data_IF_902272738946
#
_entry.id   IF_902272738946
#
_cell.length_a   1.000
_cell.length_b   1.000
_cell.length_c   1.000
_cell.angle_alpha   90.00
_cell.angle_beta   90.00
_cell.angle_gamma   90.00
#
_symmetry.space_group_name_H-M   'P 1'
#
loop_
_entity.id
_entity.type
_entity.pdbx_description
1 polymer ?
#
# COMPACT_ATOMS: atom_id res chain seq x y z
N UNK A 1 -23.79 14.83 32.00
CA UNK A 1 -23.32 15.14 31.20
C UNK A 1 -23.21 13.83 29.67
N UNK A 2 -24.08 13.92 28.64
CA UNK A 2 -24.22 12.07 27.49
C UNK A 2 -22.62 12.08 27.58
N UNK A 3 -22.76 10.37 27.18
CA UNK A 3 -21.30 9.60 27.14
C UNK A 3 -20.58 10.02 26.17
N UNK A 4 -21.20 11.10 25.00
CA UNK A 4 -20.67 11.39 23.55
C UNK A 4 -19.85 12.24 23.94
N UNK A 5 -20.38 13.32 24.65
CA UNK A 5 -19.93 14.76 24.88
C UNK A 5 -18.76 14.64 25.66
N UNK A 6 -18.83 13.89 26.79
CA UNK A 6 -17.88 13.66 27.80
C UNK A 6 -16.53 13.63 27.44
N UNK A 7 -17.07 11.82 26.39
CA UNK A 7 -15.97 11.01 25.52
C UNK A 7 -15.24 12.09 24.86
N UNK A 8 -15.76 12.66 23.68
CA UNK A 8 -15.15 13.63 22.68
C UNK A 8 -14.50 14.89 23.51
N UNK A 9 -14.90 15.32 24.49
CA UNK A 9 -13.81 16.77 25.07
C UNK A 9 -12.86 16.02 25.41
N UNK A 10 -12.59 15.11 26.22
CA UNK A 10 -11.47 14.38 26.67
C UNK A 10 -10.32 14.45 25.71
N UNK A 11 -11.27 13.57 24.50
CA UNK A 11 -10.33 12.97 23.48
C UNK A 11 -9.76 14.39 22.38
N UNK A 12 -10.36 14.92 22.68
CA UNK A 12 -9.88 16.22 21.70
C UNK A 12 -9.21 17.20 22.60
N UNK A 13 -9.27 17.61 23.96
CA UNK A 13 -8.00 17.90 24.70
C UNK A 13 -7.07 17.25 24.82
N UNK A 14 -7.07 16.31 24.38
CA UNK A 14 -5.52 15.38 24.88
C UNK A 14 -4.73 15.05 23.25
N UNK A 15 -5.74 15.47 21.91
CA UNK A 15 -5.43 15.44 20.92
C UNK A 15 -4.76 17.17 20.73
N UNK A 16 -5.13 18.03 21.30
CA UNK A 16 -4.76 19.17 20.94
C UNK A 16 -3.08 19.47 21.73
N UNK A 17 -2.90 18.68 22.56
CA UNK A 17 -1.59 18.99 23.38
C UNK A 17 -0.75 17.35 22.64
N UNK A 18 -1.14 16.75 21.98
CA UNK A 18 -0.20 15.22 21.56
C UNK A 18 -0.29 15.46 20.36
N UNK A 19 -0.72 15.80 19.32
CA UNK A 19 -1.06 15.57 17.89
C UNK A 19 0.24 15.98 17.80
N UNK A 20 1.04 14.90 16.43
CA UNK A 20 1.88 15.03 15.52
C UNK A 20 1.53 16.09 14.50
N UNK A 21 2.29 16.89 14.30
CA UNK A 21 2.65 17.99 13.09
C UNK A 21 2.48 17.30 11.94
N UNK A 22 1.44 16.36 10.98
CA UNK A 22 1.40 16.05 9.71
C UNK A 22 1.26 17.11 8.73
N UNK A 23 1.73 17.21 7.24
CA UNK A 23 1.06 17.98 6.06
C UNK A 23 -0.29 17.84 6.01
N UNK A 24 -0.95 16.84 5.88
CA UNK A 24 -2.58 16.52 5.48
C UNK A 24 -3.12 16.84 6.51
N UNK A 25 -3.00 17.27 7.54
CA UNK A 25 -3.54 17.21 8.78
C UNK A 25 -4.21 18.85 9.10
N UNK A 26 -3.14 20.43 8.40
CA UNK A 26 -3.29 21.05 8.44
C UNK A 26 -4.01 22.24 6.96
N UNK A 27 -4.70 21.44 6.43
CA UNK A 27 -5.46 21.54 5.02
C UNK A 27 -6.78 20.86 5.09
N UNK A 28 -7.71 21.70 4.77
CA UNK A 28 -8.84 21.02 4.24
C UNK A 28 -9.16 20.80 2.72
N UNK A 29 -8.17 20.69 1.85
CA UNK A 29 -8.31 20.52 0.43
C UNK A 29 -8.26 18.56 0.45
N UNK A 30 -9.30 18.75 -0.37
CA UNK A 30 -9.91 16.98 -0.48
C UNK A 30 -8.63 16.14 -1.25
N UNK A 31 -8.03 17.00 -2.07
CA UNK A 31 -6.72 16.30 -2.76
C UNK A 31 -5.89 15.94 -2.13
N UNK A 32 -5.55 17.17 -1.25
CA UNK A 32 -4.16 16.50 -0.30
C UNK A 32 -4.58 15.61 0.61
N UNK A 33 -5.68 15.67 1.65
CA UNK A 33 -6.45 14.81 2.78
C UNK A 33 -6.31 13.08 1.54
N UNK A 34 -7.36 12.73 0.48
CA UNK A 34 -7.07 11.95 0.06
C UNK A 34 -6.22 11.04 -0.50
N UNK A 35 -5.55 11.72 -1.12
CA UNK A 35 -3.58 11.31 -1.24
C UNK A 35 -2.64 10.62 -0.22
N UNK A 36 -3.06 11.62 0.88
CA UNK A 36 -2.50 11.13 2.09
C UNK A 36 -3.31 9.74 2.88
N UNK A 37 -4.63 9.54 2.58
CA UNK A 37 -5.21 8.55 3.56
C UNK A 37 -4.86 7.01 2.08
N UNK A 38 -5.01 7.77 0.58
CA UNK A 38 -4.52 6.18 0.30
C UNK A 38 -3.00 5.79 0.14
N UNK A 39 -1.73 7.12 0.31
CA UNK A 39 -0.37 6.30 0.58
C UNK A 39 -0.46 5.71 1.99
N UNK A 40 -1.19 5.95 2.90
CA UNK A 40 -1.55 5.50 4.54
C UNK A 40 -1.82 4.27 4.57
N UNK A 41 -2.65 4.03 4.10
CA UNK A 41 -3.32 2.75 3.87
C UNK A 41 -2.86 1.39 4.03
N UNK A 42 -2.38 0.68 5.20
CA UNK A 42 -1.37 -0.74 5.51
C UNK A 42 0.23 0.24 5.55
N UNK A 43 1.04 1.46 5.61
CA UNK A 43 1.86 1.77 5.68
C UNK A 43 1.74 2.75 6.82
N UNK A 44 3.14 2.87 7.33
CA UNK A 44 3.14 3.64 8.55
C UNK A 44 3.45 5.27 8.00
N UNK A 45 3.05 6.07 8.94
CA UNK A 45 3.59 7.56 8.88
C UNK A 45 4.68 7.99 8.38
N UNK A 46 5.59 7.35 9.10
CA UNK A 46 7.27 7.25 9.01
C UNK A 46 7.56 7.04 7.62
N UNK A 47 7.14 5.85 6.99
CA UNK A 47 7.44 5.54 5.63
C UNK A 47 6.38 6.16 4.01
N UNK A 48 5.21 6.65 4.89
CA UNK A 48 4.20 7.75 4.01
C UNK A 48 4.71 8.92 3.46
N UNK A 49 5.31 9.31 4.97
CA UNK A 49 5.31 10.73 4.95
C UNK A 49 6.33 11.16 3.28
N UNK A 50 7.47 11.30 3.28
CA UNK A 50 8.01 11.36 2.09
C UNK A 50 7.53 11.30 0.65
N UNK A 51 6.68 10.27 0.71
CA UNK A 51 6.33 9.92 -0.54
C UNK A 51 4.88 10.81 -0.84
N UNK A 52 4.49 11.31 0.25
CA UNK A 52 3.30 12.65 -0.22
C UNK A 52 3.98 13.54 -0.40
N UNK A 53 5.21 13.62 0.74
CA UNK A 53 5.86 15.28 0.07
C UNK A 53 6.09 15.40 -1.64
N UNK A 54 6.56 14.04 -1.90
CA UNK A 54 7.17 14.03 -3.27
C UNK A 54 6.34 14.12 -4.57
N UNK A 55 5.25 13.41 -3.81
CA UNK A 55 3.79 13.55 -4.52
C UNK A 55 3.26 14.96 -4.86
N UNK A 56 2.92 15.58 -3.83
CA UNK A 56 2.18 16.82 -3.66
C UNK A 56 3.30 17.97 -4.21
N UNK A 57 4.69 17.58 -4.03
CA UNK A 57 5.86 18.90 -4.91
C UNK A 57 5.63 18.11 -6.71
N UNK A 58 5.14 16.90 -6.99
CA UNK A 58 5.11 16.43 -8.14
C UNK A 58 3.73 17.00 -9.03
N UNK A 59 2.53 16.73 -8.00
CA UNK A 59 1.62 17.05 -8.74
C UNK A 59 0.37 17.86 -7.55
N UNK A 60 0.91 18.90 -7.51
CA UNK A 60 -0.01 19.92 -6.83
C UNK A 60 -1.27 19.85 -6.75
N UNK A 61 -2.08 19.25 -7.72
CA UNK A 61 -3.88 19.03 -7.52
C UNK A 61 -3.61 18.12 -8.56
N UNK A 62 -5.12 17.74 -8.19
CA UNK A 62 -5.62 16.48 -9.14
C UNK A 62 -5.51 16.52 -10.68
N UNK A 63 -5.61 17.59 -11.42
CA UNK A 63 -5.29 17.75 -12.57
C UNK A 63 -4.16 17.51 -13.16
N UNK A 64 -2.66 17.82 -12.05
CA UNK A 64 -1.32 17.44 -12.82
C UNK A 64 -0.87 16.21 -12.31
N UNK A 65 -1.71 15.14 -11.41
CA UNK A 65 -1.96 14.20 -11.08
C UNK A 65 -2.97 12.70 -12.07
N UNK A 66 -3.71 13.39 -12.43
CA UNK A 66 -4.76 13.23 -13.96
C UNK A 66 -3.71 12.73 -15.16
N UNK A 67 -2.77 14.08 -15.71
CA UNK A 67 -2.21 14.17 -16.84
C UNK A 67 -1.27 13.57 -16.68
N UNK A 68 -0.98 13.00 -15.81
CA UNK A 68 1.06 12.06 -15.32
C UNK A 68 0.27 10.82 -15.95
N UNK A 69 1.87 10.06 -16.94
CA UNK A 69 1.81 8.74 -17.27
C UNK A 69 1.55 8.37 -16.21
N UNK A 70 0.70 6.88 -16.30
CA UNK A 70 0.80 6.10 -15.31
C UNK A 70 2.38 5.18 -14.90
N UNK A 71 3.51 5.32 -16.11
CA UNK A 71 4.63 4.62 -15.50
C UNK A 71 5.39 5.60 -14.76
N UNK A 72 5.16 7.10 -14.80
CA UNK A 72 5.68 7.92 -13.84
C UNK A 72 5.03 7.85 -12.49
N UNK A 73 3.55 7.75 -12.30
CA UNK A 73 2.74 7.30 -11.00
C UNK A 73 3.34 5.80 -10.65
N UNK A 74 3.46 5.19 -11.19
CA UNK A 74 3.66 4.12 -10.77
C UNK A 74 5.50 3.70 -10.17
N UNK A 75 6.40 4.84 -10.72
CA UNK A 75 7.50 4.84 -10.42
C UNK A 75 7.63 5.93 -8.92
N UNK A 76 6.85 6.57 -9.11
CA UNK A 76 6.97 7.68 -8.04
C UNK A 76 6.37 6.38 -6.44
N UNK A 77 5.52 5.27 -6.71
CA UNK A 77 4.98 4.43 -5.81
C UNK A 77 5.94 3.60 -5.85
N UNK A 78 6.79 3.19 -6.36
CA UNK A 78 7.73 2.19 -5.96
C UNK A 78 8.51 2.53 -4.92
N UNK A 79 8.35 0.74 -4.07
CA UNK A 79 8.38 1.21 -2.65
C UNK A 79 7.40 0.66 -1.86
N UNK A 80 6.25 1.42 -2.02
CA UNK A 80 5.07 1.54 -0.90
C UNK A 80 4.17 0.36 -0.95
N UNK A 81 4.44 -0.36 -1.97
CA UNK A 81 3.59 -1.58 -1.84
C UNK A 81 2.61 -1.79 -2.16
N UNK A 82 1.05 -3.00 -1.96
CA UNK A 82 0.03 -3.11 -2.54
C UNK A 82 -0.23 -1.42 -3.94
N UNK A 83 0.36 -1.98 -4.85
CA UNK A 83 0.13 -1.16 -6.25
C UNK A 83 -1.15 -1.11 -6.65
N UNK A 84 -1.87 -1.54 -6.45
CA UNK A 84 -3.84 -1.08 -6.82
C UNK A 84 -4.17 -0.06 -6.48
N UNK A 85 -3.26 0.52 -5.28
CA UNK A 85 -3.70 2.04 -4.65
C UNK A 85 -3.49 2.68 -5.67
N UNK A 86 -1.83 2.58 -6.24
CA UNK A 86 -1.80 3.77 -7.36
C UNK A 86 -2.35 4.02 -8.45
N UNK A 87 -2.43 2.51 -8.95
CA UNK A 87 -3.70 2.53 -10.40
C UNK A 87 -4.94 3.37 -9.95
N UNK A 88 -5.31 2.57 -8.68
CA UNK A 88 -7.01 3.28 -8.74
C UNK A 88 -6.10 4.59 -8.42
N UNK A 89 -5.74 5.17 -7.75
CA UNK A 89 -5.68 7.00 -7.12
C UNK A 89 -5.37 7.35 -8.81
N UNK A 90 -4.98 6.90 -9.72
CA UNK A 90 -4.51 7.61 -10.75
C UNK A 90 -5.73 7.41 -11.64
N UNK A 91 -6.33 6.51 -11.66
CA UNK A 91 -7.71 6.15 -12.57
C UNK A 91 -8.60 7.18 -11.81
N UNK A 92 -8.79 7.13 -10.76
CA UNK A 92 -10.01 8.45 -9.62
C UNK A 92 -9.60 9.88 -9.68
N UNK A 93 -8.16 9.93 -10.02
CA UNK A 93 -7.70 11.44 -10.33
C UNK A 93 -8.41 11.77 -11.94
N UNK A 94 -8.21 11.05 -12.73
CA UNK A 94 -8.52 11.47 -14.26
C UNK A 94 -9.92 11.48 -14.26
N UNK A 95 -10.70 10.99 -13.42
CA UNK A 95 -12.33 10.82 -12.89
C UNK A 95 -12.63 11.92 -12.63
N UNK A 96 -11.67 12.58 -11.65
CA UNK A 96 -11.96 13.46 -10.44
C UNK A 96 -12.10 14.81 -11.37
N UNK A 97 -10.56 14.82 -11.81
CA UNK A 97 -10.12 16.16 -13.04
C UNK A 97 -11.17 16.09 -14.17
N UNK A 98 -11.41 15.18 -15.05
CA UNK A 98 -12.52 14.89 -16.19
C UNK A 98 -13.81 15.12 -16.55
N UNK A 99 -14.12 14.40 -15.30
CA UNK A 99 -16.20 14.65 -15.00
C UNK A 99 -16.60 15.55 -14.08
N UNK A 100 -15.38 15.53 -13.00
CA UNK A 100 -15.53 16.13 -11.56
C UNK A 100 -15.52 17.93 -11.92
N UNK A 101 -14.42 18.10 -12.80
CA UNK A 101 -13.71 19.45 -13.11
C UNK A 101 -12.79 19.58 -11.83
N UNK A 102 -12.13 18.47 -11.31
CA UNK A 102 -11.43 18.83 -10.06
C UNK A 102 -12.27 18.85 -9.02
N UNK A 103 -13.48 18.81 -8.75
CA UNK A 103 -14.42 18.80 -7.67
C UNK A 103 -14.47 17.58 -7.20
N UNK A 104 -13.86 17.06 -5.84
CA UNK A 104 -14.37 16.27 -5.27
C UNK A 104 -15.83 16.11 -4.69
N UNK A 105 -16.41 15.07 -4.71
CA UNK A 105 -17.46 14.68 -4.13
C UNK A 105 -17.45 15.24 -2.45
N UNK A 106 -18.58 15.75 -2.18
CA UNK A 106 -18.57 16.34 -0.56
C UNK A 106 -19.06 15.31 0.03
N UNK A 107 -19.93 14.63 -0.08
CA UNK A 107 -20.54 13.31 0.70
C UNK A 107 -20.03 12.24 0.74
N UNK A 108 -20.22 11.16 1.48
CA UNK A 108 -19.42 10.12 1.85
C UNK A 108 -19.72 9.07 0.78
N UNK A 109 -20.96 9.05 0.66
CA UNK A 109 -22.09 8.31 -0.49
C UNK A 109 -21.69 8.15 -1.74
N UNK A 110 -21.03 9.50 -2.02
CA UNK A 110 -20.67 9.86 -3.08
C UNK A 110 -19.30 9.35 -3.58
N UNK A 111 -18.05 9.72 -2.45
CA UNK A 111 -17.17 9.43 -2.50
C UNK A 111 -16.79 8.23 -2.73
N UNK A 112 -17.44 6.98 -1.49
CA UNK A 112 -17.50 5.80 -1.82
C UNK A 112 -17.96 4.97 -2.92
N UNK A 113 -18.50 5.48 -4.19
CA UNK A 113 -19.05 5.10 -5.62
C UNK A 113 -16.83 5.39 -6.42
N UNK A 114 -16.31 6.24 -5.55
CA UNK A 114 -15.34 6.48 -6.27
C UNK A 114 -14.10 5.01 -6.20
N UNK A 115 -12.98 4.52 -7.32
CA UNK A 115 -12.32 3.70 -7.27
C UNK A 115 -11.30 3.57 -6.46
N UNK A 116 -11.15 2.68 -5.97
CA UNK A 116 -10.37 2.57 -4.90
C UNK A 116 -10.63 3.19 -3.23
N UNK A 117 -11.62 3.89 -3.39
CA UNK A 117 -12.09 4.52 -1.97
C UNK A 117 -13.29 3.59 -1.21
N UNK A 118 -12.51 3.24 0.14
CA UNK A 118 -13.38 1.85 0.92
C UNK A 118 -14.09 2.79 1.65
N UNK A 119 -15.01 2.54 2.58
CA UNK A 119 -15.70 3.11 3.54
C UNK A 119 -14.96 3.86 4.68
N UNK A 120 -13.14 3.27 4.98
CA UNK A 120 -12.33 4.33 6.15
C UNK A 120 -12.00 5.49 5.24
N UNK A 121 -11.74 5.35 3.67
CA UNK A 121 -11.13 6.76 3.09
C UNK A 121 -12.21 7.56 2.80
N UNK A 122 -13.83 7.34 2.59
CA UNK A 122 -14.84 8.03 2.24
C UNK A 122 -14.85 8.36 3.24
N UNK A 123 -15.10 7.59 4.47
CA UNK A 123 -15.43 8.74 5.72
C UNK A 123 -14.09 9.46 6.26
N UNK A 124 -13.03 9.24 6.24
CA UNK A 124 -12.12 10.09 6.22
C UNK A 124 -11.82 11.60 4.97
N UNK A 125 -12.53 11.01 3.90
CA UNK A 125 -12.36 12.18 3.13
C UNK A 125 -13.40 13.17 3.40
N UNK A 126 -14.46 12.66 3.58
CA UNK A 126 -15.76 13.47 4.16
C UNK A 126 -15.63 14.11 5.24
N UNK A 127 -15.32 13.65 6.34
CA UNK A 127 -14.98 14.40 7.58
C UNK A 127 -13.98 15.49 7.56
N UNK A 128 -12.83 14.85 7.19
CA UNK A 128 -11.42 15.54 6.94
C UNK A 128 -11.58 17.01 6.30
N UNK A 129 -12.13 16.59 4.87
CA UNK A 129 -12.22 17.98 4.21
C UNK A 129 -13.84 18.66 3.96
N UNK A 130 -14.56 18.21 4.53
CA UNK A 130 -16.11 18.57 4.38
C UNK A 130 -16.66 18.74 5.67
N UNK A 131 -15.97 18.05 7.36
CA UNK A 131 -16.84 18.16 8.21
C UNK A 131 -18.37 17.30 8.22
N UNK A 132 -18.23 16.71 7.85
CA UNK A 132 -19.54 15.68 7.19
C UNK A 132 -19.34 14.58 8.53
N UNK A 133 -20.52 14.16 9.04
CA UNK A 133 -20.21 13.87 10.69
C UNK A 133 -20.71 12.16 10.33
N UNK A 134 -19.70 11.85 9.96
CA UNK A 134 -19.27 10.16 9.41
C UNK A 134 -17.86 9.80 10.42
N UNK A 135 -18.43 8.45 11.18
CA UNK A 135 -17.15 8.14 11.83
C UNK A 135 -16.07 7.27 11.06
N UNK A 136 -14.57 7.66 11.21
CA UNK A 136 -13.71 6.42 10.60
C UNK A 136 -13.62 5.67 11.49
N UNK A 137 -13.35 4.49 10.92
CA UNK A 137 -12.76 3.12 11.75
C UNK A 137 -11.74 2.29 10.44
N UNK A 138 -10.62 2.88 11.17
CA UNK A 138 -9.73 1.95 10.97
C UNK A 138 -8.62 1.28 12.02
N UNK A 139 -7.63 0.77 12.30
CA UNK A 139 -6.80 -0.17 12.53
C UNK A 139 -7.28 0.00 14.13
N UNK A 140 -7.08 1.72 14.46
CA UNK A 140 -6.41 1.99 16.03
C UNK A 140 -7.92 2.14 16.50
N UNK A 141 -8.82 2.85 15.42
CA UNK A 141 -10.34 3.23 16.00
C UNK A 141 -10.86 1.99 16.81
N UNK A 142 -10.66 0.54 15.88
CA UNK A 142 -11.13 -0.70 16.47
C UNK A 142 -10.57 -1.63 17.44
N UNK A 143 -9.63 -0.68 17.88
CA UNK A 143 -8.60 -1.41 19.34
C UNK A 143 -9.30 -0.67 19.90
N UNK A 144 -9.28 0.60 19.99
CA UNK A 144 -9.77 2.09 20.90
C UNK A 144 -11.05 1.43 21.74
N UNK A 145 -11.70 1.60 20.43
CA UNK A 145 -13.66 1.13 20.89
C UNK A 145 -13.47 -0.53 21.30
N UNK A 146 -12.80 -0.87 20.62
CA UNK A 146 -12.89 -2.80 21.11
C UNK A 146 -12.71 -2.74 22.55
N UNK A 147 -11.36 -2.32 23.08
CA UNK A 147 -10.99 -1.93 24.45
C UNK A 147 -11.26 -0.82 25.10
N UNK A 148 -12.22 0.15 25.10
CA UNK A 148 -12.97 0.85 26.10
C UNK A 148 -14.48 -0.19 26.55
N UNK A 149 -14.66 -0.72 25.23
CA UNK A 149 -16.68 -0.80 25.14
C UNK A 149 -16.03 -2.65 25.83
N UNK A 150 -14.93 -3.02 25.89
CA UNK A 150 -14.87 -4.60 26.05
C UNK A 150 -15.65 -5.73 25.56
N UNK A 151 -15.66 -5.43 24.03
CA UNK A 151 -15.83 -6.09 22.70
C UNK A 151 -15.07 -6.99 22.41
N UNK A 152 -15.45 -8.31 22.32
CA UNK A 152 -14.59 -9.13 21.88
C UNK A 152 -14.71 -10.03 20.51
N UNK A 153 -15.86 -9.74 19.92
CA UNK A 153 -16.73 -9.61 18.36
C UNK A 153 -15.37 -9.40 17.65
N UNK A 154 -14.80 -10.40 16.55
CA UNK A 154 -13.72 -10.55 15.88
C UNK A 154 -13.63 -9.02 15.17
N UNK A 155 -13.15 -7.91 14.49
CA UNK A 155 -12.85 -6.97 14.50
C UNK A 155 -13.18 -7.08 12.57
N UNK A 156 -12.69 -8.33 12.07
CA UNK A 156 -12.87 -8.21 10.72
C UNK A 156 -13.99 -9.13 10.39
N UNK A 157 -14.63 -9.61 11.18
CA UNK A 157 -15.93 -10.16 10.92
C UNK A 157 -17.46 -9.20 10.69
N UNK A 158 -17.76 -10.18 9.94
CA UNK A 158 -19.28 -9.50 9.51
C UNK A 158 -20.28 -8.58 10.54
N UNK A 159 -20.85 -9.32 11.25
CA UNK A 159 -20.98 -8.75 12.68
C UNK A 159 -20.34 -7.42 13.30
N UNK A 160 -18.87 -8.17 13.51
CA UNK A 160 -18.10 -7.12 14.33
C UNK A 160 -18.13 -5.46 13.24
N UNK A 161 -18.12 -5.56 12.79
CA UNK A 161 -18.17 -4.63 11.28
C UNK A 161 -19.45 -3.24 11.82
N UNK A 162 -20.58 -4.37 12.14
CA UNK A 162 -21.75 -3.81 12.41
C UNK A 162 -21.75 -3.11 13.77
N UNK A 163 -21.34 -3.86 14.98
CA UNK A 163 -21.01 -3.25 16.11
C UNK A 163 -20.31 -2.04 16.26
N UNK A 164 -18.91 -2.10 15.77
CA UNK A 164 -18.03 -0.90 16.13
C UNK A 164 -18.31 0.18 14.73
N UNK A 165 -19.19 -0.30 14.03
CA UNK A 165 -19.55 1.24 13.55
C UNK A 165 -20.81 1.72 14.66
N UNK A 166 -21.73 1.12 14.94
CA UNK A 166 -22.67 2.01 15.94
C UNK A 166 -21.89 2.67 17.11
N UNK A 167 -20.99 1.63 17.85
CA UNK A 167 -20.44 2.49 18.45
C UNK A 167 -19.42 3.56 18.39
N UNK A 168 -19.14 3.85 16.99
CA UNK A 168 -18.18 4.82 16.83
C UNK A 168 -19.44 5.98 16.22
N UNK A 169 -20.37 5.84 15.91
CA UNK A 169 -21.19 6.33 15.78
C UNK A 169 -22.19 7.42 17.56
N UNK A 170 -21.56 6.11 18.29
CA UNK A 170 -22.45 6.43 19.57
C UNK A 170 -21.19 7.71 20.51
N UNK A 171 -20.21 7.38 19.88
CA UNK A 171 -19.05 8.65 20.47
C UNK A 171 -19.04 9.47 19.58
N UNK A 172 -19.36 9.31 18.57
CA UNK A 172 -19.20 10.76 17.35
C UNK A 172 -19.28 12.15 18.09
N UNK A 173 -18.44 13.00 18.24
CA UNK A 173 -18.91 14.07 17.99
C UNK A 173 -19.58 15.35 16.87
N UNK A 174 -20.38 15.11 16.45
CA UNK A 174 -21.21 15.44 15.15
C UNK A 174 -21.00 17.26 15.03
N UNK A 175 -20.89 17.61 15.85
CA UNK A 175 -20.38 19.17 15.93
C UNK A 175 -19.46 19.48 15.66
N UNK A 176 -17.94 18.63 16.02
CA UNK A 176 -16.70 18.87 15.74
C UNK A 176 -16.20 17.08 14.88
N UNK A 177 -16.84 17.03 14.01
CA UNK A 177 -16.73 15.32 13.37
C UNK A 177 -15.16 14.83 12.79
N UNK A 178 -14.39 16.39 12.61
CA UNK A 178 -12.73 16.11 11.58
C UNK A 178 -12.14 15.78 12.91
N UNK A 179 -12.16 16.89 14.04
CA UNK A 179 -11.27 16.69 15.21
C UNK A 179 -11.31 15.60 15.90
N UNK A 180 -12.85 15.24 16.07
CA UNK A 180 -12.97 13.92 16.40
C UNK A 180 -12.10 12.84 15.79
N UNK A 181 -12.67 12.66 14.41
CA UNK A 181 -11.77 11.46 14.33
C UNK A 181 -10.28 11.14 14.39
N UNK A 182 -9.97 12.49 13.82
CA UNK A 182 -8.54 12.32 14.03
C UNK A 182 -8.01 11.97 15.57
N UNK A 183 -8.04 12.65 16.26
CA UNK A 183 -8.24 12.38 17.27
C UNK A 183 -8.01 10.92 18.23
N UNK A 184 -9.21 10.45 17.67
CA UNK A 184 -9.28 8.95 18.16
C UNK A 184 -8.18 8.11 17.71
N UNK A 185 -8.23 8.11 16.10
CA UNK A 185 -7.11 7.97 15.20
C UNK A 185 -5.48 7.81 16.29
N UNK A 186 -5.35 9.41 16.47
CA UNK A 186 -4.16 9.32 17.30
C UNK A 186 -3.95 8.53 18.32
N UNK A 187 -5.20 9.32 19.00
CA UNK A 187 -5.15 8.48 20.59
C UNK A 187 -5.18 7.06 20.06
N UNK A 188 -5.52 6.12 19.42
CA UNK A 188 -5.12 4.96 19.42
C UNK A 188 -3.85 4.83 18.68
N UNK A 189 -3.01 5.39 18.13
CA UNK A 189 -1.78 5.49 17.14
C UNK A 189 -0.79 5.45 18.56
N UNK A 190 -0.87 6.34 19.47
CA UNK A 190 0.04 7.03 20.04
C UNK A 190 -0.20 6.46 21.41
N UNK A 191 -1.08 6.38 22.38
CA UNK A 191 -1.23 5.96 23.62
C UNK A 191 -1.81 4.57 23.82
N UNK A 192 -3.07 4.21 22.78
CA UNK A 192 -3.76 2.78 22.91
C UNK A 192 -3.11 2.47 22.17
N UNK A 193 -1.37 1.78 22.21
CA UNK A 193 -1.09 0.83 21.38
C UNK A 193 -0.93 -0.40 21.20
N UNK A 194 -1.29 -1.10 20.24
CA UNK A 194 -1.15 -2.35 20.28
C UNK A 194 -0.44 -3.63 21.01
N UNK A 195 0.92 -3.10 21.84
CA UNK A 195 1.22 -3.66 22.77
C UNK A 195 1.91 -2.79 23.80
N UNK A 196 2.14 -2.33 24.73
CA UNK A 196 2.36 -1.63 26.28
C UNK A 196 1.46 -0.51 25.45
N UNK A 197 0.11 -0.65 25.68
CA UNK A 197 -0.54 0.76 26.13
C UNK A 197 -0.29 1.60 27.27
N UNK A 198 -0.23 2.80 27.06
CA UNK A 198 0.05 4.22 28.85
C UNK A 198 -1.09 3.99 29.05
N UNK A 199 -1.76 2.92 30.07
CA UNK A 199 -2.76 3.18 30.40
C UNK A 199 -3.06 3.60 31.52
N UNK A 200 -1.87 3.93 32.18
CA UNK A 200 -1.69 4.87 33.91
C UNK A 200 -2.09 6.22 32.87
N UNK A 201 -1.74 6.94 32.07
CA UNK A 201 -1.71 8.13 31.43
C UNK A 201 -2.77 8.21 30.76
N UNK A 202 -3.85 7.11 30.29
CA UNK A 202 -4.83 7.20 29.57
C UNK A 202 -6.32 8.07 30.43
N UNK A 203 -6.71 9.06 30.41
CA UNK A 203 -7.92 9.42 30.84
C UNK A 203 -8.97 8.99 30.20
N UNK A 204 -9.47 7.73 29.60
CA UNK A 204 -10.18 6.71 29.78
C UNK A 204 -10.07 5.24 30.48
N UNK A 205 -8.84 5.72 31.35
CA UNK A 205 -8.72 4.17 31.91
C UNK A 205 -9.57 3.80 33.64
N UNK A 206 -10.50 4.94 33.90
CA UNK A 206 -11.33 4.94 35.05
C UNK A 206 -13.12 4.04 34.29
N UNK A 207 -12.97 4.18 33.01
CA UNK A 207 -14.28 3.28 32.03
C UNK A 207 -13.90 2.43 30.96
N UNK A 208 -12.25 2.32 30.66
CA UNK A 208 -12.28 1.67 30.02
C UNK A 208 -12.65 -0.05 30.62
N UNK A 209 -13.61 -0.84 29.77
CA UNK A 209 -13.61 -2.03 30.35
C UNK A 209 -12.07 -3.16 30.32
N UNK A 210 -11.77 -2.39 29.00
CA UNK A 210 -10.57 -3.65 29.17
C UNK A 210 -9.42 -3.88 30.38
N UNK A 211 -9.55 -2.34 30.75
CA UNK A 211 -8.02 -2.02 31.33
C UNK A 211 -8.96 -2.54 33.16
N UNK A 212 -10.23 -2.02 33.28
CA UNK A 212 -10.88 -2.85 34.50
C UNK A 212 -10.66 -4.58 34.42
N UNK A 213 -10.99 -4.90 33.54
CA UNK A 213 -10.94 -6.51 33.81
C UNK A 213 -9.83 -7.25 32.87
N UNK A 214 -8.67 -6.53 32.91
CA UNK A 214 -7.44 -6.80 32.57
C UNK A 214 -7.52 -7.60 31.27
N UNK A 215 -8.26 -7.23 29.93
CA UNK A 215 -8.10 -7.85 28.77
C UNK A 215 -7.55 -6.78 27.81
N UNK A 216 -6.72 -6.16 28.03
CA UNK A 216 -5.87 -4.80 27.44
C UNK A 216 -5.16 -5.87 26.29
N UNK A 217 -4.46 -7.20 27.02
CA UNK A 217 -3.73 -8.14 25.77
C UNK A 217 -4.26 -8.82 24.97
N UNK A 218 -5.80 -9.34 25.35
CA UNK A 218 -6.47 -9.92 24.69
C UNK A 218 -7.46 -9.46 23.42
N UNK A 219 -7.78 -7.83 23.85
CA UNK A 219 -8.57 -7.17 22.48
C UNK A 219 -7.90 -5.88 21.77
N UNK A 220 -7.90 -5.96 20.13
CA UNK A 220 -8.90 -6.08 19.46
C UNK A 220 -9.04 -8.02 19.18
N UNK A 221 -10.05 -9.04 18.82
CA UNK A 221 -9.97 -10.03 18.33
C UNK A 221 -10.03 -9.96 17.07
N UNK A 222 -9.21 -10.84 16.49
CA UNK A 222 -8.87 -11.04 15.06
C UNK A 222 -9.40 -12.53 14.63
N UNK A 223 -9.82 -13.38 14.00
CA UNK A 223 -10.30 -14.09 12.74
C UNK A 223 -8.61 -14.22 12.30
N UNK A 224 -8.60 -15.85 12.59
CA UNK A 224 -7.22 -16.55 11.48
C UNK A 224 -6.66 -15.20 10.90
N UNK A 225 -5.01 -15.43 10.09
CA UNK A 225 -5.04 -15.20 8.75
C UNK A 225 -5.07 -15.99 7.90
N UNK A 226 -5.33 -15.83 6.92
CA UNK A 226 -4.92 -17.17 5.50
C UNK A 226 -3.45 -17.93 5.32
N UNK A 227 -3.62 -19.26 5.16
CA UNK A 227 -2.37 -19.31 5.01
C UNK A 227 -1.43 -18.91 4.06
N UNK A 228 -0.40 -18.29 3.55
CA UNK A 228 0.80 -17.99 2.83
C UNK A 228 0.93 -18.79 1.88
N UNK A 229 0.89 -18.92 0.19
CA UNK A 229 1.33 -20.06 -0.25
C UNK A 229 2.65 -19.56 -0.69
N UNK A 230 3.33 -20.54 -1.04
CA UNK A 230 4.77 -20.55 -1.52
C UNK A 230 4.47 -19.90 -3.13
N UNK A 231 5.37 -19.30 -3.71
CA UNK A 231 5.94 -19.38 -5.04
C UNK A 231 7.49 -18.74 -5.01
N UNK A 232 7.91 -19.91 -6.51
CA UNK A 232 9.37 -20.10 -6.77
C UNK A 232 9.21 -19.29 -8.22
N UNK A 233 10.54 -18.10 -7.90
CA UNK A 233 10.44 -17.32 -9.25
C UNK A 233 11.83 -17.58 -9.91
N UNK A 234 12.09 -18.06 -11.43
CA UNK A 234 13.39 -17.40 -11.77
C UNK A 234 13.44 -17.02 -13.24
N UNK A 235 13.74 -15.67 -12.52
CA UNK A 235 13.96 -14.48 -13.45
C UNK A 235 14.87 -14.58 -14.35
N UNK A 236 14.79 -14.76 -15.35
CA UNK A 236 16.22 -14.31 -16.81
C UNK A 236 16.26 -13.42 -17.82
N UNK A 237 17.48 -12.83 -17.26
CA UNK A 237 18.00 -11.87 -17.93
C UNK A 237 19.16 -11.94 -19.23
N UNK A 238 18.30 -12.21 -20.14
CA UNK A 238 18.70 -12.18 -21.55
C UNK A 238 19.50 -10.79 -21.54
N UNK A 239 20.91 -10.76 -22.07
CA UNK A 239 21.69 -9.85 -22.20
C UNK A 239 22.12 -9.77 -23.49
N UNK A 240 22.07 -8.98 -24.13
CA UNK A 240 22.80 -8.78 -25.55
C UNK A 240 24.01 -8.23 -25.75
N UNK A 241 24.40 -8.19 -26.83
CA UNK A 241 26.29 -8.05 -27.46
C UNK A 241 26.29 -6.72 -27.13
N UNK A 242 25.30 -5.74 -27.40
CA UNK A 242 25.29 -4.23 -27.19
C UNK A 242 25.05 -3.64 -25.63
N UNK A 243 24.66 -4.81 -24.84
CA UNK A 243 24.52 -4.42 -23.29
C UNK A 243 23.04 -4.02 -23.33
N UNK A 244 22.07 -4.62 -24.05
CA UNK A 244 20.83 -4.31 -23.92
C UNK A 244 19.93 -5.36 -23.35
N UNK A 245 18.93 -5.48 -22.44
CA UNK A 245 18.00 -6.38 -21.68
C UNK A 245 16.64 -6.58 -22.45
N UNK A 246 16.22 -7.43 -22.09
CA UNK A 246 14.64 -7.80 -21.94
C UNK A 246 13.55 -7.92 -20.47
N UNK A 247 13.07 -6.96 -21.17
CA UNK A 247 11.98 -6.55 -19.31
C UNK A 247 10.01 -6.52 -20.11
N UNK A 248 9.43 -7.14 -19.08
CA UNK A 248 8.25 -7.03 -19.79
C UNK A 248 7.49 -6.11 -18.90
N UNK A 249 5.98 -5.72 -19.14
CA UNK A 249 5.35 -5.30 -18.07
C UNK A 249 4.18 -6.27 -17.54
N UNK A 250 3.68 -6.78 -16.41
CA UNK A 250 3.01 -7.49 -15.74
C UNK A 250 1.65 -6.94 -16.18
N UNK A 251 0.98 -7.19 -17.25
CA UNK A 251 -0.59 -7.47 -17.80
C UNK A 251 -1.68 -8.00 -17.11
N UNK A 252 -0.97 -9.26 -16.94
CA UNK A 252 -1.86 -9.81 -16.46
C UNK A 252 -2.74 -10.19 -14.53
N UNK A 253 -3.68 -10.09 -14.75
CA UNK A 253 -4.34 -10.06 -12.38
C UNK A 253 -3.15 -10.69 -12.05
N UNK A 254 -2.47 -10.41 -11.63
CA UNK A 254 -1.45 -11.16 -10.24
C UNK A 254 -0.84 -9.93 -9.53
N UNK A 255 0.43 -10.49 -8.66
CA UNK A 255 0.91 -9.39 -8.07
C UNK A 255 1.47 -8.74 -8.78
N UNK A 256 2.35 -7.47 -8.15
CA UNK A 256 3.04 -6.26 -9.25
C UNK A 256 1.98 -6.12 -10.60
N UNK A 257 1.49 -5.72 -10.63
CA UNK A 257 0.35 -5.43 -12.35
C UNK A 257 1.00 -4.29 -12.08
N UNK A 258 0.78 -3.91 -13.57
CA UNK A 258 1.84 -2.72 -14.30
C UNK A 258 3.09 -2.86 -13.74
N UNK A 259 3.78 -3.43 -13.05
CA UNK A 259 5.33 -3.56 -12.68
C UNK A 259 6.23 -3.92 -14.47
N UNK A 260 7.52 -3.46 -14.12
CA UNK A 260 7.99 -4.33 -14.95
C UNK A 260 9.20 -5.35 -14.34
N UNK A 261 9.40 -6.34 -15.19
CA UNK A 261 10.28 -7.31 -14.63
C UNK A 261 10.84 -8.29 -15.74
N UNK A 262 12.21 -8.81 -15.65
CA UNK A 262 12.49 -9.72 -16.07
C UNK A 262 11.40 -10.83 -16.43
N UNK A 263 12.33 -11.61 -17.92
CA UNK A 263 11.23 -13.04 -18.13
C UNK A 263 11.41 -13.85 -16.74
N UNK A 264 10.23 -14.24 -16.79
CA UNK A 264 9.88 -14.98 -15.33
C UNK A 264 8.88 -16.57 -16.15
N UNK A 265 10.56 -17.74 -15.43
CA UNK A 265 9.46 -19.19 -15.52
C UNK A 265 9.08 -19.39 -13.75
N UNK A 266 8.32 -19.37 -13.76
CA UNK A 266 7.80 -19.76 -12.20
C UNK A 266 7.65 -21.41 -12.22
N UNK A 267 8.07 -21.86 -10.66
CA UNK A 267 8.02 -23.28 -10.62
C UNK A 267 7.64 -23.96 -9.47
N UNK A 268 7.33 -24.97 -9.17
CA UNK A 268 7.32 -25.59 -8.17
C UNK A 268 7.56 -25.61 -6.86
N UNK A 269 9.03 -25.23 -6.94
CA UNK A 269 10.18 -25.63 -5.65
C UNK A 269 11.35 -24.56 -6.13
N UNK A 270 12.44 -24.93 -5.39
CA UNK A 270 13.32 -24.05 -5.82
C UNK A 270 13.94 -24.94 -6.71
N UNK A 271 14.59 -23.77 -8.21
CA UNK A 271 14.73 -24.63 -9.27
C UNK A 271 16.31 -25.13 -9.88
N UNK A 272 16.24 -26.22 -10.09
CA UNK A 272 17.30 -26.25 -10.91
C UNK A 272 17.50 -25.75 -11.81
N UNK A 273 18.84 -25.45 -13.00
CA UNK A 273 18.25 -24.69 -14.15
C UNK A 273 17.52 -25.03 -15.68
N UNK A 274 17.52 -26.72 -15.29
CA UNK A 274 16.57 -26.97 -15.98
C UNK A 274 15.40 -26.61 -17.09
N UNK A 275 14.45 -26.05 -16.11
CA UNK A 275 13.36 -25.57 -16.41
C UNK A 275 13.50 -23.80 -16.94
N UNK A 276 14.60 -23.51 -16.49
CA UNK A 276 14.83 -21.64 -17.38
C UNK A 276 14.89 -21.86 -18.92
N UNK A 277 15.32 -23.40 -19.25
CA UNK A 277 15.86 -23.08 -20.67
C UNK A 277 14.40 -23.20 -21.40
N UNK A 278 13.11 -24.02 -20.77
CA UNK A 278 12.17 -24.13 -21.53
C UNK A 278 10.62 -22.62 -21.54
N UNK A 279 11.62 -21.34 -21.64
CA UNK A 279 11.16 -20.20 -21.19
C UNK A 279 11.22 -19.80 -23.28
N UNK A 280 9.75 -19.53 -23.73
CA UNK A 280 9.61 -18.99 -25.19
C UNK A 280 10.74 -18.10 -25.64
N UNK A 281 11.72 -17.33 -25.02
CA UNK A 281 12.63 -16.63 -25.39
C UNK A 281 13.84 -17.44 -26.24
N UNK A 282 14.50 -18.26 -25.67
CA UNK A 282 15.44 -19.37 -26.16
C UNK A 282 14.84 -20.04 -27.14
N UNK A 283 13.64 -20.12 -27.58
CA UNK A 283 13.47 -20.39 -29.26
C UNK A 283 13.49 -19.31 -30.24
N UNK A 284 12.66 -18.08 -29.37
CA UNK A 284 12.20 -16.77 -30.44
C UNK A 284 13.99 -15.91 -30.70
N UNK A 285 15.00 -16.31 -29.56
CA UNK A 285 16.23 -16.05 -29.62
C UNK A 285 17.21 -16.89 -30.58
N UNK A 286 16.51 -18.17 -31.10
CA UNK A 286 17.81 -18.83 -31.74
C UNK A 286 18.95 -19.61 -30.67
N UNK A 287 18.77 -19.32 -29.40
CA UNK A 287 19.98 -19.59 -28.33
C UNK A 287 19.73 -21.12 -27.89
N UNK A 288 21.10 -22.05 -28.17
CA UNK A 288 21.03 -23.06 -28.27
C UNK A 288 21.06 -23.68 -26.78
N UNK A 289 20.75 -24.30 -26.33
CA UNK A 289 20.20 -25.20 -24.65
C UNK A 289 21.83 -25.08 -24.14
N UNK A 290 22.95 -25.31 -25.31
CA UNK A 290 24.30 -25.19 -24.42
C UNK A 290 25.11 -23.99 -23.84
N UNK A 291 24.28 -22.75 -24.46
CA UNK A 291 24.44 -21.70 -23.25
C UNK A 291 24.66 -21.89 -21.96
N UNK A 292 25.77 -21.08 -21.48
CA UNK A 292 25.98 -21.78 -19.70
C UNK A 292 24.93 -19.88 -18.81
N UNK A 293 23.97 -20.71 -18.43
CA UNK A 293 23.55 -20.12 -17.60
C UNK A 293 24.36 -19.74 -16.34
N UNK A 294 23.87 -18.43 -16.00
CA UNK A 294 25.17 -17.92 -14.56
C UNK A 294 23.47 -17.52 -13.46
N UNK A 295 23.73 -18.18 -12.73
CA UNK A 295 22.99 -17.48 -11.50
C UNK A 295 23.86 -16.71 -10.89
N UNK A 296 22.73 -15.49 -10.57
CA UNK A 296 23.91 -14.29 -10.21
C UNK A 296 23.88 -14.39 -8.51
N UNK A 297 22.47 -14.57 -8.14
CA UNK A 297 22.24 -14.25 -6.45
C UNK A 297 22.90 -15.54 -5.65
N UNK A 298 23.85 -15.53 -5.03
CA UNK A 298 24.43 -16.63 -4.15
C UNK A 298 23.26 -17.34 -3.09
N UNK A 299 22.33 -16.29 -2.51
CA UNK A 299 21.19 -17.07 -1.99
C UNK A 299 20.04 -17.05 -2.81
N UNK A 300 18.78 -17.70 -2.64
CA UNK A 300 17.65 -17.41 -3.45
C UNK A 300 16.99 -16.33 -2.41
N UNK A 301 16.75 -15.16 -2.92
CA UNK A 301 16.00 -14.34 -1.97
C UNK A 301 14.38 -14.44 -1.48
N UNK A 302 14.42 -14.62 -0.32
CA UNK A 302 13.01 -14.31 0.02
C UNK A 302 12.26 -12.89 0.44
N UNK A 303 10.73 -12.99 -0.67
CA UNK A 303 10.53 -11.30 -0.18
C UNK A 303 8.99 -12.26 0.32
N UNK A 304 8.19 -11.31 1.27
CA UNK A 304 7.18 -11.53 1.77
C UNK A 304 6.12 -10.98 1.38
N UNK A 305 5.05 -11.42 1.35
CA UNK A 305 3.77 -10.63 0.73
C UNK A 305 3.02 -11.01 1.47
N UNK A 306 1.35 -10.20 2.37
CA UNK A 306 0.71 -10.94 3.27
C UNK A 306 0.03 -11.77 2.36
N UNK A 307 -0.06 -12.30 1.25
CA UNK A 307 -0.77 -13.81 0.98
C UNK A 307 0.38 -14.80 0.48
N UNK A 308 1.14 -14.33 -0.01
CA UNK A 308 2.57 -15.38 -0.30
C UNK A 308 4.04 -15.24 0.02
N UNK A 309 4.54 -15.77 -0.18
CA UNK A 309 5.86 -15.52 -0.26
C UNK A 309 6.27 -16.37 -1.19
N UNK A 310 7.43 -15.18 -1.87
CA UNK A 310 7.94 -15.23 -3.02
C UNK A 310 9.54 -15.86 -2.55
N UNK A 311 9.75 -16.80 -3.47
CA UNK A 311 11.12 -17.11 -3.21
C UNK A 311 11.94 -16.73 -5.18
N UNK A 312 12.71 -16.18 -4.98
CA UNK A 312 13.55 -15.15 -6.56
C UNK A 312 15.04 -16.00 -6.64
N UNK A 313 15.12 -16.53 -7.49
CA UNK A 313 16.73 -16.90 -8.02
C UNK A 313 16.78 -15.84 -9.57
N UNK A 314 17.72 -15.45 -10.11
CA UNK A 314 18.24 -14.40 -11.08
C UNK A 314 19.50 -14.90 -11.98
N UNK A 315 19.10 -15.40 -13.28
CA UNK A 315 19.96 -16.00 -14.49
C UNK A 315 20.23 -14.95 -15.64
N UNK A 316 21.59 -15.00 -15.95
CA UNK A 316 21.99 -14.36 -16.57
C UNK A 316 22.37 -15.08 -18.31
N UNK A 317 21.55 -14.71 -18.83
CA UNK A 317 22.35 -15.84 -20.47
C UNK A 317 22.59 -14.24 -21.15
N UNK A 318 24.21 -14.66 -21.68
CA UNK A 318 24.78 -13.69 -22.62
C UNK A 318 24.21 -13.90 -23.97
N UNK A 319 23.70 -13.21 -24.90
CA UNK A 319 23.34 -13.57 -26.13
C UNK A 319 24.25 -12.33 -26.90
N UNK A 320 25.00 -13.87 -27.80
CA UNK A 320 26.27 -13.00 -28.70
C UNK A 320 24.90 -12.50 -30.11
N UNK A 321 23.67 -11.92 -29.97
CA UNK A 321 23.25 -11.30 -30.74
C UNK A 321 22.60 -10.04 -30.43
N UNK A 322 21.91 -9.20 -31.22
CA UNK A 322 21.68 -8.06 -31.03
C UNK A 322 19.89 -8.17 -31.13
N UNK A 323 19.44 -7.56 -30.10
CA UNK A 323 17.64 -7.84 -30.23
C UNK A 323 17.27 -7.05 -31.03
N UNK A 324 17.68 -6.11 -31.63
CA UNK A 324 16.82 -5.21 -32.68
C UNK A 324 16.00 -5.90 -34.50
N UNK A 325 16.84 -7.36 -34.39
CA UNK A 325 16.26 -8.14 -35.17
C UNK A 325 15.33 -9.02 -35.29
N UNK A 326 15.27 -9.01 -33.88
CA UNK A 326 13.71 -10.04 -34.01
C UNK A 326 12.74 -9.14 -33.13
N UNK A 327 11.36 -9.75 -33.28
CA UNK A 327 9.97 -9.49 -32.82
C UNK A 327 10.18 -10.26 -31.70
N UNK A 328 10.21 -9.16 -30.65
CA UNK A 328 10.07 -9.69 -29.19
C UNK A 328 9.07 -9.26 -28.42
N UNK A 329 7.56 -8.48 -29.26
CA UNK A 329 6.51 -8.23 -28.12
C UNK A 329 6.31 -9.81 -27.15
N UNK A 330 5.74 -9.36 -26.09
CA UNK A 330 5.55 -8.24 -24.99
C UNK A 330 6.81 -7.92 -24.65
N UNK A 331 7.63 -7.99 -24.71
CA UNK A 331 9.35 -7.54 -24.15
C UNK A 331 9.56 -6.37 -25.03
N UNK A 332 9.98 -5.30 -24.08
CA UNK A 332 10.69 -4.24 -24.10
C UNK A 332 12.03 -4.43 -24.47
N UNK A 333 13.01 -4.49 -25.62
CA UNK A 333 14.69 -4.22 -25.21
C UNK A 333 14.93 -2.68 -24.41
N UNK A 334 15.37 -2.93 -23.65
CA UNK A 334 16.30 -1.51 -23.03
C UNK A 334 17.45 -1.98 -22.61
N UNK A 335 18.38 -0.35 -22.70
CA UNK A 335 19.07 -0.30 -21.98
C UNK A 335 19.69 -0.80 -20.62
N UNK A 336 20.72 -1.58 -20.28
CA UNK A 336 20.53 -1.77 -19.08
C UNK A 336 20.63 -1.02 -17.96
N UNK A 337 21.61 -0.06 -18.60
CA UNK A 337 21.86 1.33 -17.32
C UNK A 337 20.17 1.95 -17.50
N UNK A 338 19.58 2.06 -18.49
CA UNK A 338 18.08 2.46 -18.52
C UNK A 338 16.80 1.73 -17.85
N UNK A 339 16.66 1.00 -17.07
CA UNK A 339 16.06 -0.13 -16.03
C UNK A 339 15.58 0.49 -14.92
N UNK A 340 16.23 1.32 -14.39
CA UNK A 340 15.97 2.02 -13.11
C UNK A 340 14.87 3.20 -12.91
N UNK A 341 14.76 3.32 -14.47
CA UNK A 341 13.43 4.32 -15.19
C UNK A 341 12.07 3.47 -14.78
N UNK A 342 12.27 2.34 -15.33
CA UNK A 342 10.89 1.74 -14.60
C UNK A 342 10.61 1.44 -13.38
N UNK A 343 9.06 0.59 -13.16
CA UNK A 343 8.73 0.87 -12.36
C UNK A 343 8.79 -0.78 -11.55
N UNK A 344 9.40 -1.04 -10.72
CA UNK A 344 9.85 -2.26 -10.58
C UNK A 344 9.44 -2.84 -9.37
N UNK A 345 9.45 -4.47 -8.57
CA UNK A 345 9.34 -4.58 -7.33
C UNK A 345 10.18 -4.18 -6.39
N UNK A 346 9.87 -4.33 -5.32
CA UNK A 346 11.36 -4.09 -4.40
C UNK A 346 12.28 -5.14 -4.43
N UNK A 347 11.26 -6.39 -4.65
CA UNK A 347 12.29 -7.97 -5.34
C UNK A 347 13.09 -7.38 -6.20
N UNK A 348 12.82 -6.60 -7.62
CA UNK A 348 14.01 -6.85 -8.62
C UNK A 348 14.54 -5.31 -8.07
N UNK A 349 13.63 -4.38 -7.43
CA UNK A 349 15.03 -3.31 -7.58
C UNK A 349 16.18 -3.52 -6.24
N UNK A 350 15.66 -4.19 -4.98
CA UNK A 350 17.22 -4.99 -4.34
C UNK A 350 18.20 -5.68 -5.40
N UNK A 351 17.89 -6.48 -6.24
CA UNK A 351 18.57 -7.47 -7.08
C UNK A 351 19.07 -6.38 -7.85
N UNK A 352 18.57 -5.36 -8.65
CA UNK A 352 19.71 -4.54 -9.51
C UNK A 352 20.64 -3.79 -8.34
N UNK A 353 20.31 -2.95 -7.11
CA UNK A 353 21.12 -2.80 -6.49
C UNK A 353 22.23 -3.38 -5.72
N UNK A 354 22.24 -5.24 -5.76
CA UNK A 354 23.31 -5.74 -5.34
C UNK A 354 23.95 -6.27 -6.96
N UNK A 355 23.46 -6.25 -8.09
CA UNK A 355 24.64 -6.73 -9.21
C UNK A 355 24.08 -6.13 -10.30
N UNK A 356 23.79 -5.42 -10.64
CA UNK A 356 23.56 -4.35 -11.56
C UNK A 356 24.31 -2.91 -11.16
N UNK A 357 25.93 -2.68 -11.11
CA UNK A 357 26.42 -1.77 -10.68
C UNK A 357 26.23 -0.69 -11.60
N UNK A 358 25.87 0.68 -11.34
CA UNK A 358 25.89 2.01 -12.48
C UNK A 358 27.64 1.88 -12.46
N UNK A 359 28.16 2.22 -13.92
CA UNK A 359 29.21 3.24 -13.55
C UNK A 359 29.49 4.53 -13.66
#
# INVERSE_FOLDING_TARGET
MPLTQHFSENLISWYQENKRDLPWRNTKNPYKIWLSEIILQQTQVKQGLPYYEKFIEAFPDVHQLANADEDQVMKMWQGLGYYSRARNLHFTAKYISNECDGKFPNTYKELLKLKGIGEYTAAAVASFAYDEPVAVLDGNVYRVLSRYFGIDTPINSKEGAKIFKSKAYEILDEAKPAIHNQAIMEYGSLLCKPKSPDCMFCSFNSKCVAFQQNQIKSLPVKLKKLKRRKRYFNYIIFQSSGGEILINQRLGKDIWQKLYEFPLVETQATATPKPIFDHELFDKLNISNEVKLKKLNPKTYKHVLTHQDIYADFWAVQCAIEFKNFNLEPYKVVNSKSIRKFAVSILIDKFLNEHILED
#
